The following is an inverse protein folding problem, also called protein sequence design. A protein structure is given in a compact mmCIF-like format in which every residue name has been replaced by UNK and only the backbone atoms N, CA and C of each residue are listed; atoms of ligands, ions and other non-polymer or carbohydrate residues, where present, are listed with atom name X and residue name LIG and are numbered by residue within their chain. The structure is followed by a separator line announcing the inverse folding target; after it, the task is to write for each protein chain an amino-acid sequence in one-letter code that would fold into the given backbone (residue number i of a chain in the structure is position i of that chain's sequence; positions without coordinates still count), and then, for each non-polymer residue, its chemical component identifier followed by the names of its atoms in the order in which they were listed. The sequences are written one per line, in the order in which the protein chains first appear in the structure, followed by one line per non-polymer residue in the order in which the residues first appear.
data_IF_890465814416
#
_entry.id   IF_890465814416
#
_cell.length_a   1.000
_cell.length_b   1.000
_cell.length_c   1.000
_cell.angle_alpha   90.00
_cell.angle_beta   90.00
_cell.angle_gamma   90.00
#
_symmetry.space_group_name_H-M   'P 1'
#
loop_
_entity.id
_entity.type
_entity.pdbx_description
1 polymer ?
#
# COMPACT_ATOMS: atom_id res chain seq x y z
N UNK A 1 -18.40 -13.69 25.28
CA UNK A 1 -16.79 -13.72 24.78
C UNK A 1 -15.76 -13.56 25.56
N UNK A 2 -14.29 -13.91 25.61
CA UNK A 2 -13.47 -14.00 26.70
C UNK A 2 -13.09 -12.69 26.25
N UNK A 3 -12.39 -12.43 27.94
CA UNK A 3 -11.73 -11.18 28.12
C UNK A 3 -10.91 -10.35 26.70
N UNK A 4 -10.30 -11.48 26.04
CA UNK A 4 -9.44 -10.43 24.97
C UNK A 4 -9.93 -10.76 23.57
N UNK A 5 -11.06 -11.58 23.22
CA UNK A 5 -12.21 -11.15 22.53
C UNK A 5 -12.85 -9.75 22.95
N UNK A 6 -13.13 -9.16 23.68
CA UNK A 6 -14.11 -7.82 24.17
C UNK A 6 -12.85 -6.81 24.32
N UNK A 7 -11.46 -6.97 24.76
CA UNK A 7 -10.59 -6.28 24.28
C UNK A 7 -10.21 -6.18 22.80
N UNK A 8 -10.84 -6.84 22.00
CA UNK A 8 -10.47 -6.58 20.53
C UNK A 8 -11.15 -6.06 19.97
N UNK A 9 -12.14 -6.26 20.30
CA UNK A 9 -14.20 -5.37 20.08
C UNK A 9 -13.59 -3.95 20.46
N UNK A 10 -13.59 -3.71 21.70
CA UNK A 10 -13.01 -2.12 21.95
C UNK A 10 -12.24 -1.57 21.58
N UNK A 11 -11.14 -2.40 21.57
CA UNK A 11 -9.55 -1.50 20.48
C UNK A 11 -10.11 -1.16 18.87
N UNK A 12 -11.20 -2.16 18.06
CA UNK A 12 -11.51 -2.47 17.19
C UNK A 12 -12.28 -1.23 17.21
N UNK A 13 -13.66 -0.88 17.95
CA UNK A 13 -14.42 0.15 18.34
C UNK A 13 -13.89 1.75 18.51
N UNK A 14 -12.88 1.44 19.02
CA UNK A 14 -12.36 3.11 19.06
C UNK A 14 -11.79 3.15 17.27
N UNK A 15 -10.77 2.38 17.21
CA UNK A 15 -10.09 2.95 16.01
C UNK A 15 -11.37 3.31 15.08
N UNK A 16 -12.53 2.72 14.71
CA UNK A 16 -13.70 3.20 13.80
C UNK A 16 -14.13 4.42 14.26
N UNK A 17 -14.09 4.70 15.67
CA UNK A 17 -14.86 6.02 16.21
C UNK A 17 -14.23 7.32 16.06
N UNK A 18 -12.69 7.22 15.36
CA UNK A 18 -12.02 8.04 14.39
C UNK A 18 -12.41 8.00 13.12
N UNK A 19 -12.68 6.94 12.38
CA UNK A 19 -12.94 7.29 11.21
C UNK A 19 -14.38 7.36 10.39
N UNK A 20 -14.49 8.92 9.82
CA UNK A 20 -15.98 9.26 9.73
C UNK A 20 -16.78 8.80 8.75
N UNK A 21 -16.48 7.42 8.16
CA UNK A 21 -16.93 6.99 6.37
C UNK A 21 -16.13 5.44 6.42
N UNK A 22 -16.82 4.82 7.46
CA UNK A 22 -16.14 3.00 7.28
C UNK A 22 -17.38 2.06 7.32
N UNK A 23 -17.01 1.09 6.56
CA UNK A 23 -18.13 0.02 6.84
C UNK A 23 -17.34 -1.07 6.97
N UNK A 24 -16.86 -1.64 8.21
CA UNK A 24 -16.37 -2.80 8.59
C UNK A 24 -17.52 -4.25 8.27
N UNK A 25 -17.03 -4.84 7.66
CA UNK A 25 -17.39 -6.41 6.89
C UNK A 25 -16.94 -7.42 7.73
N UNK A 26 -18.27 -8.56 7.83
CA UNK A 26 -17.29 -10.32 8.04
C UNK A 26 -16.36 -10.51 6.92
N UNK A 27 -15.37 -11.66 7.35
CA UNK A 27 -14.90 -12.07 6.16
C UNK A 27 -15.29 -13.06 5.19
N UNK A 28 -16.49 -13.45 5.78
CA UNK A 28 -17.57 -13.93 5.03
C UNK A 28 -18.53 -13.23 3.52
N UNK A 29 -18.48 -12.00 4.34
CA UNK A 29 -18.91 -11.13 2.85
C UNK A 29 -17.75 -10.57 1.84
N UNK A 30 -16.24 -10.89 1.84
CA UNK A 30 -15.45 -10.31 1.52
C UNK A 30 -15.75 -9.93 0.37
N UNK A 31 -16.07 -11.35 -0.91
CA UNK A 31 -16.27 -11.37 -1.96
C UNK A 31 -17.28 -10.65 -2.94
N UNK A 32 -18.23 -10.19 -1.99
CA UNK A 32 -19.76 -9.53 -2.42
C UNK A 32 -19.23 -8.21 -2.08
N UNK A 33 -18.15 -7.54 -0.92
CA UNK A 33 -17.74 -6.33 -1.12
C UNK A 33 -16.54 -6.10 -2.04
N UNK A 34 -16.07 -6.71 -2.77
CA UNK A 34 -14.83 -6.87 -3.59
C UNK A 34 -15.64 -6.58 -4.92
N UNK A 35 -16.74 -7.05 -5.32
CA UNK A 35 -17.37 -7.43 -6.41
C UNK A 35 -17.62 -6.01 -6.63
N UNK A 36 -18.66 -5.11 -5.54
CA UNK A 36 -18.96 -3.73 -5.64
C UNK A 36 -17.92 -2.56 -5.58
N UNK A 37 -16.19 -2.69 -5.20
CA UNK A 37 -15.39 -1.96 -5.67
C UNK A 37 -14.84 -1.74 -6.38
N UNK A 38 -14.76 -0.33 -6.63
CA UNK A 38 -14.20 0.13 -7.95
C UNK A 38 -12.27 -0.39 -7.47
N UNK A 39 -11.63 -0.41 -6.72
CA UNK A 39 -10.71 -0.93 -6.30
C UNK A 39 -10.38 -1.30 -4.90
N UNK A 40 -9.05 -2.00 -4.78
CA UNK A 40 -9.26 -2.63 -3.54
C UNK A 40 -7.61 -2.78 -3.23
N UNK A 41 -7.33 -2.31 -1.77
CA UNK A 41 -6.15 -2.84 -0.88
C UNK A 41 -6.19 -3.86 -0.18
N UNK A 42 -5.07 -4.72 -0.51
CA UNK A 42 -4.62 -5.78 0.56
C UNK A 42 -3.03 -5.45 0.79
N UNK A 43 -3.02 -6.34 2.39
CA UNK A 43 -1.30 -6.19 2.83
C UNK A 43 -0.77 -5.01 4.18
N UNK A 44 -1.73 -3.85 3.95
CA UNK A 44 -1.86 -3.04 5.21
C UNK A 44 -1.61 -3.82 6.40
N UNK A 45 -1.01 -3.87 7.23
CA UNK A 45 -1.42 -4.68 8.99
C UNK A 45 -1.60 -6.44 8.57
N UNK A 46 -1.29 -7.24 7.27
CA UNK A 46 -1.41 -8.35 7.28
C UNK A 46 0.08 -8.95 7.81
N UNK A 47 -0.05 -10.41 8.91
CA UNK A 47 1.02 -10.39 9.22
C UNK A 47 2.02 -11.44 8.26
N UNK A 48 3.02 -11.61 8.79
CA UNK A 48 4.35 -12.15 7.70
C UNK A 48 5.17 -13.47 9.06
N UNK A 49 4.90 -13.08 10.31
CA UNK A 49 5.32 -13.78 11.79
C UNK A 49 3.79 -13.23 12.68
N UNK A 50 3.62 -14.18 13.31
CA UNK A 50 3.00 -14.31 14.68
C UNK A 50 3.65 -13.01 15.41
N UNK A 51 4.62 -13.05 15.19
CA UNK A 51 5.50 -11.96 16.71
C UNK A 51 6.45 -11.86 15.03
N UNK A 52 6.88 -10.44 15.63
CA UNK A 52 8.37 -9.46 14.45
C UNK A 52 9.53 -9.81 15.61
N UNK A 53 9.87 -10.36 14.44
CA UNK A 53 11.68 -10.70 15.30
C UNK A 53 11.94 -12.15 15.22
N UNK A 54 10.77 -13.39 14.72
CA UNK A 54 11.15 -14.61 14.68
C UNK A 54 10.89 -14.71 13.28
N UNK A 55 12.21 -14.16 12.35
CA UNK A 55 12.92 -14.41 10.78
C UNK A 55 13.38 -15.91 11.02
N UNK A 56 12.11 -16.84 10.77
CA UNK A 56 12.80 -18.38 10.50
C UNK A 56 14.48 -18.66 9.50
N UNK A 57 15.17 -19.18 10.25
CA UNK A 57 16.50 -19.40 9.40
C UNK A 57 15.99 -19.64 8.05
N UNK A 58 16.06 -19.77 6.35
CA UNK A 58 15.81 -19.83 5.43
C UNK A 58 14.42 -18.74 4.72
N UNK A 59 14.06 -17.91 5.75
CA UNK A 59 13.39 -16.61 4.97
C UNK A 59 11.83 -17.22 4.63
N UNK A 60 11.30 -18.32 5.35
CA UNK A 60 10.18 -19.27 5.95
C UNK A 60 9.13 -18.18 6.35
N UNK A 61 7.87 -17.74 6.04
CA UNK A 61 6.90 -17.28 6.59
C UNK A 61 6.15 -17.94 7.60
N UNK A 62 5.32 -17.54 8.75
CA UNK A 62 4.98 -18.77 9.84
C UNK A 62 3.95 -19.01 9.68
N UNK A 63 2.71 -19.61 9.68
CA UNK A 63 1.34 -19.86 10.12
C UNK A 63 0.58 -18.52 9.55
N UNK A 64 0.96 -17.73 10.91
CA UNK A 64 -0.03 -16.45 10.38
C UNK A 64 0.46 -16.02 8.66
N UNK A 65 1.64 -15.61 8.49
CA UNK A 65 2.29 -15.84 6.71
C UNK A 65 1.22 -16.81 5.98
N UNK A 66 1.38 -17.89 6.46
CA UNK A 66 0.54 -19.24 5.30
C UNK A 66 -0.64 -18.44 5.27
N UNK A 67 -1.43 -18.08 6.50
CA UNK A 67 -3.22 -17.58 6.12
C UNK A 67 -3.24 -16.23 5.37
N UNK A 68 -2.10 -15.62 5.47
CA UNK A 68 -2.07 -14.04 5.04
C UNK A 68 -1.70 -14.66 3.47
N UNK A 69 -0.98 -15.49 2.61
CA UNK A 69 -0.56 -16.08 1.26
C UNK A 69 -1.91 -16.52 0.59
N UNK A 70 -2.47 -17.46 1.75
CA UNK A 70 -3.76 -18.22 1.26
C UNK A 70 -4.68 -17.22 1.01
N UNK A 71 -5.24 -16.36 1.89
CA UNK A 71 -5.92 -15.46 1.32
C UNK A 71 -5.91 -14.15 0.34
N UNK A 72 -4.32 -13.66 0.28
CA UNK A 72 -4.19 -12.99 -0.78
C UNK A 72 -4.35 -14.09 -1.96
N UNK A 73 -3.84 -15.01 -2.17
CA UNK A 73 -3.78 -15.87 -3.43
C UNK A 73 -5.63 -16.16 -3.56
N UNK A 74 -6.10 -16.83 -2.86
CA UNK A 74 -7.61 -16.62 -3.02
C UNK A 74 -8.16 -15.42 -3.66
N UNK A 75 -8.16 -14.45 -3.09
CA UNK A 75 -8.65 -12.97 -3.46
C UNK A 75 -8.22 -12.54 -4.83
N UNK A 76 -6.92 -12.61 -4.67
CA UNK A 76 -6.14 -11.92 -6.10
C UNK A 76 -6.48 -13.23 -7.68
N UNK A 77 -6.70 -14.55 -7.26
CA UNK A 77 -7.07 -15.13 -8.48
C UNK A 77 -8.53 -15.47 -8.79
N UNK A 78 -9.16 -15.12 -7.69
CA UNK A 78 -10.88 -15.00 -7.43
C UNK A 78 -11.46 -14.36 -8.21
N UNK A 79 -10.75 -12.48 -8.02
CA UNK A 79 -11.10 -11.33 -8.42
C UNK A 79 -9.78 -11.01 -9.35
N UNK A 80 -9.48 -11.73 -10.46
CA UNK A 80 -8.60 -11.08 -11.60
C UNK A 80 -8.53 -9.66 -11.86
N UNK A 81 -10.02 -9.39 -12.06
CA UNK A 81 -10.53 -7.56 -13.36
C UNK A 81 -10.25 -7.22 -12.08
N UNK A 82 -10.16 -6.94 -10.92
CA UNK A 82 -10.02 -6.15 -9.88
C UNK A 82 -8.80 -4.70 -10.07
N UNK A 83 -9.16 -3.70 -9.87
CA UNK A 83 -8.08 -2.55 -9.44
C UNK A 83 -7.57 -3.54 -8.31
N UNK A 84 -6.08 -4.03 -7.85
CA UNK A 84 -5.43 -4.37 -6.99
C UNK A 84 -4.42 -3.21 -6.18
N UNK A 85 -4.37 -2.77 -5.44
CA UNK A 85 -3.21 -1.95 -4.56
C UNK A 85 -2.87 -3.42 -3.88
N UNK A 86 -1.54 -3.55 -3.97
CA UNK A 86 -1.01 -4.31 -3.71
C UNK A 86 0.27 -4.44 -2.17
N UNK A 87 0.20 -4.01 -0.61
CA UNK A 87 1.07 -3.49 -0.09
C UNK A 87 1.50 -4.43 0.98
N UNK A 88 2.52 -4.24 1.87
CA UNK A 88 2.95 -4.92 2.97
C UNK A 88 3.06 -6.10 3.10
N UNK A 89 2.37 -6.99 3.92
CA UNK A 89 2.32 -8.45 4.34
C UNK A 89 1.64 -9.06 3.24
N UNK A 90 1.48 -8.82 2.14
CA UNK A 90 0.49 -9.18 0.96
C UNK A 90 2.09 -9.53 0.04
N UNK A 91 3.04 -8.64 -0.12
CA UNK A 91 3.50 -8.42 -1.03
C UNK A 91 4.92 -9.24 -0.65
N UNK A 92 5.21 -9.70 0.60
CA UNK A 92 6.20 -10.10 1.22
C UNK A 92 6.10 -11.72 1.34
N UNK A 93 4.82 -12.08 1.05
CA UNK A 93 4.30 -13.75 0.94
C UNK A 93 3.90 -14.54 -0.31
N UNK A 94 3.32 -13.54 -1.41
CA UNK A 94 2.69 -13.58 -2.44
C UNK A 94 3.79 -14.05 -3.37
N UNK A 95 3.63 -14.91 -4.17
CA UNK A 95 4.35 -15.29 -5.34
C UNK A 95 3.79 -14.61 -6.44
N UNK A 96 4.99 -14.13 -7.39
CA UNK A 96 5.09 -12.94 -8.21
C UNK A 96 4.18 -13.45 -9.45
N UNK A 97 4.02 -15.21 -9.67
CA UNK A 97 2.87 -15.53 -11.06
C UNK A 97 1.28 -15.30 -10.33
N UNK A 98 1.23 -14.84 -9.43
CA UNK A 98 0.12 -14.43 -8.59
C UNK A 98 -0.26 -12.78 -9.12
N UNK A 99 0.46 -12.49 -8.92
CA UNK A 99 0.40 -10.87 -9.64
C UNK A 99 -1.34 -10.18 -10.70
N UNK A 100 -1.94 -9.83 -10.45
CA UNK A 100 -3.06 -9.40 -11.71
C UNK A 100 -2.51 -8.51 -12.30
N UNK A 101 -3.34 -9.04 -13.82
CA UNK A 101 -2.82 -7.50 -14.67
C UNK A 101 -2.91 -6.45 -14.48
N UNK A 102 -2.19 -5.17 -14.31
CA UNK A 102 -2.74 -3.93 -13.77
C UNK A 102 -2.96 -3.61 -12.47
N UNK A 103 -1.91 -4.60 -11.72
CA UNK A 103 -2.67 -4.35 -10.90
C UNK A 103 -1.28 -3.34 -10.01
N UNK A 104 -1.50 -2.86 -8.72
CA UNK A 104 -0.49 -1.35 -8.43
C UNK A 104 0.38 -2.29 -7.09
N UNK A 105 1.66 -2.43 -7.58
CA UNK A 105 2.46 -2.63 -6.15
C UNK A 105 3.31 -1.63 -5.50
N UNK A 106 3.26 -1.76 -4.35
CA UNK A 106 3.88 -0.79 -3.73
C UNK A 106 5.11 -1.48 -2.95
N UNK A 107 6.23 -2.24 -3.65
CA UNK A 107 6.95 -2.77 -2.70
C UNK A 107 8.04 -1.90 -1.99
N UNK A 108 8.64 -2.26 -0.65
CA UNK A 108 10.33 -1.39 0.08
C UNK A 108 11.13 -2.60 -0.72
N UNK A 109 12.08 -2.03 -0.30
CA UNK A 109 13.41 -2.50 -1.18
C UNK A 109 13.72 -3.92 -0.66
N UNK A 110 13.10 -4.16 0.37
CA UNK A 110 12.80 -6.18 1.01
C UNK A 110 11.79 -6.72 0.03
N UNK A 111 10.75 -6.02 0.05
CA UNK A 111 9.69 -6.41 -0.50
C UNK A 111 9.79 -7.12 -2.11
N UNK A 112 10.85 -6.11 -2.87
CA UNK A 112 11.38 -6.36 -4.58
C UNK A 112 11.83 -7.38 -4.09
N UNK A 113 13.17 -7.11 -3.08
CA UNK A 113 14.29 -8.19 -3.54
C UNK A 113 13.48 -9.92 -3.00
N UNK A 114 12.22 -9.66 -1.99
CA UNK A 114 11.31 -11.14 -2.30
C UNK A 114 11.07 -11.66 -3.46
N UNK A 115 10.25 -10.61 -4.36
CA UNK A 115 9.39 -10.55 -5.45
C UNK A 115 10.49 -11.23 -6.28
N UNK A 116 10.99 -9.98 -6.77
CA UNK A 116 11.86 -10.55 -8.16
C UNK A 116 13.24 -10.72 -8.24
N UNK A 117 13.86 -11.27 -6.73
CA UNK A 117 15.10 -11.24 -6.83
C UNK A 117 16.13 -10.57 -7.04
N UNK A 118 15.61 -9.10 -7.47
CA UNK A 118 16.75 -7.68 -7.94
C UNK A 118 16.36 -6.79 -6.51
N UNK A 119 16.98 -5.68 -7.17
CA UNK A 119 17.05 -4.91 -6.98
C UNK A 119 16.12 -3.30 -6.54
N UNK A 120 16.20 -2.49 -6.29
CA UNK A 120 14.98 -1.87 -6.61
C UNK A 120 15.35 -0.27 -7.16
N UNK A 121 16.46 -0.22 -7.85
CA UNK A 121 16.64 0.61 -9.16
C UNK A 121 16.09 0.62 -10.03
N UNK A 122 15.47 1.48 -11.00
CA UNK A 122 14.93 2.20 -11.85
C UNK A 122 14.51 1.18 -12.56
N UNK A 123 15.38 0.41 -13.38
CA UNK A 123 15.51 -0.67 -14.11
C UNK A 123 14.94 -1.76 -13.88
N UNK A 124 14.96 -2.31 -12.51
CA UNK A 124 14.26 -3.48 -12.35
C UNK A 124 12.90 -3.24 -12.25
N UNK A 125 12.37 -2.23 -11.26
CA UNK A 125 11.31 -2.16 -11.53
C UNK A 125 10.88 -1.48 -12.83
N UNK A 126 10.76 -1.10 -13.66
CA UNK A 126 10.16 -1.15 -15.37
C UNK A 126 10.60 -3.07 -15.94
N UNK A 127 11.48 -3.68 -15.59
CA UNK A 127 11.34 -4.96 -15.95
C UNK A 127 10.42 -6.14 -15.53
N UNK A 128 10.20 -5.78 -14.01
CA UNK A 128 8.99 -6.06 -13.01
C UNK A 128 7.43 -5.64 -13.56
N UNK A 129 7.55 -4.92 -13.83
CA UNK A 129 6.40 -3.93 -13.79
C UNK A 129 6.20 -4.55 -15.52
N UNK A 130 6.99 -4.71 -16.65
CA UNK A 130 6.71 -5.00 -18.09
C UNK A 130 6.41 -6.09 -17.56
N UNK A 131 7.32 -7.27 -17.08
CA UNK A 131 7.25 -8.75 -17.24
C UNK A 131 5.98 -9.05 -16.34
N UNK A 132 5.53 -8.52 -15.80
CA UNK A 132 4.40 -8.71 -14.93
C UNK A 132 2.95 -8.12 -15.54
N UNK A 133 2.90 -7.30 -16.31
CA UNK A 133 1.81 -6.20 -16.69
C UNK A 133 1.17 -5.42 -15.94
N UNK A 134 2.12 -4.91 -14.97
CA UNK A 134 1.81 -3.91 -13.57
C UNK A 134 2.15 -3.06 -13.32
N UNK A 135 1.73 -2.19 -12.36
CA UNK A 135 2.29 -0.47 -11.80
C UNK A 135 3.04 -1.27 -10.76
N UNK A 136 4.27 -0.52 -11.24
CA UNK A 136 5.29 -0.88 -9.31
C UNK A 136 5.66 0.87 -9.19
N UNK A 137 5.61 0.99 -7.74
CA UNK A 137 5.38 2.51 -6.90
C UNK A 137 6.87 1.88 -6.27
N UNK A 138 8.03 2.50 -6.93
CA UNK A 138 9.64 2.61 -6.17
C UNK A 138 9.76 3.75 -5.12
N UNK A 139 9.99 2.82 -3.39
CA UNK A 139 10.03 4.07 -2.86
C UNK A 139 11.72 4.22 -2.52
N UNK A 140 11.74 5.71 -2.35
CA UNK A 140 13.36 5.94 -1.71
C UNK A 140 13.28 7.88 -1.77
N UNK A 141 14.06 8.14 -2.05
CA UNK A 141 14.60 9.84 -2.07
C UNK A 141 14.32 10.40 -3.13
N UNK A 142 14.26 9.75 -4.09
CA UNK A 142 13.55 9.75 -5.61
C UNK A 142 12.36 8.51 -5.39
N UNK A 143 11.53 8.96 -5.89
CA UNK A 143 10.14 7.98 -6.00
C UNK A 143 10.20 7.64 -7.85
N UNK A 144 9.01 6.71 -7.90
CA UNK A 144 9.30 5.92 -9.25
C UNK A 144 7.81 5.14 -9.42
N UNK A 145 6.82 5.67 -10.49
CA UNK A 145 5.90 5.05 -10.84
C UNK A 145 5.99 4.59 -12.27
N UNK A 146 5.53 3.24 -12.29
CA UNK A 146 6.17 2.39 -13.95
C UNK A 146 5.13 1.64 -14.29
N UNK A 147 4.61 1.52 -14.84
CA UNK A 147 4.50 0.49 -16.12
C UNK A 147 5.03 -0.76 -17.10
N UNK A 148 6.19 -0.07 -16.73
CA UNK A 148 7.52 -1.15 -17.90
C UNK A 148 7.55 -0.45 -19.38
N UNK A 149 6.93 0.66 -19.51
CA UNK A 149 6.74 1.03 -20.76
C UNK A 149 7.14 2.82 -20.06
N UNK A 150 6.05 3.34 -19.98
CA UNK A 150 6.36 4.55 -19.11
C UNK A 150 6.59 4.74 -17.73
N UNK A 151 7.48 5.70 -17.39
CA UNK A 151 8.16 5.59 -15.66
C UNK A 151 8.64 7.21 -15.65
N UNK A 152 7.47 7.36 -14.25
CA UNK A 152 7.65 8.69 -13.57
C UNK A 152 8.34 8.88 -12.83
N UNK A 153 9.09 10.01 -12.56
CA UNK A 153 9.93 10.16 -11.73
C UNK A 153 9.54 11.09 -11.11
N UNK A 154 9.34 10.98 -9.29
CA UNK A 154 8.65 11.69 -8.38
C UNK A 154 9.86 12.50 -7.21
N UNK A 155 10.31 13.70 -7.34
CA UNK A 155 11.10 13.96 -6.75
C UNK A 155 10.33 14.39 -5.50
N UNK A 156 11.16 15.32 -4.54
CA UNK A 156 10.35 16.21 -3.42
C UNK A 156 10.37 15.15 -1.80
N UNK A 157 9.35 15.35 -1.15
CA UNK A 157 9.20 14.86 0.16
C UNK A 157 10.92 14.98 1.21
N UNK A 158 10.77 14.69 1.77
CA UNK A 158 11.52 14.42 3.25
C UNK A 158 12.25 13.16 4.07
N UNK A 159 13.19 13.09 4.57
CA UNK A 159 13.30 11.71 5.45
C UNK A 159 12.08 11.23 6.67
N UNK A 160 11.51 12.17 6.98
CA UNK A 160 10.35 11.92 7.57
C UNK A 160 9.82 10.71 6.95
N UNK A 161 9.50 10.48 5.77
CA UNK A 161 8.82 9.26 4.98
C UNK A 161 9.29 8.08 5.55
N UNK A 162 10.28 7.87 5.90
CA UNK A 162 11.27 6.64 6.56
C UNK A 162 10.62 6.28 7.85
N UNK A 163 9.48 6.85 8.41
CA UNK A 163 8.87 6.76 9.58
C UNK A 163 7.72 5.54 9.62
N UNK A 164 7.31 4.73 10.27
CA UNK A 164 5.89 3.39 10.02
C UNK A 164 5.16 4.36 10.12
N UNK A 165 4.42 3.74 9.40
CA UNK A 165 2.77 3.85 9.02
C UNK A 165 2.94 4.52 7.64
N UNK A 166 3.98 5.21 6.75
CA UNK A 166 4.04 6.38 5.84
C UNK A 166 3.72 5.47 4.64
N UNK A 167 4.05 4.80 4.18
CA UNK A 167 3.62 3.10 3.29
C UNK A 167 2.24 2.60 3.29
N UNK A 168 1.60 2.80 4.63
CA UNK A 168 0.29 2.27 4.37
C UNK A 168 -0.77 3.65 4.36
N UNK A 169 -0.35 5.27 4.13
CA UNK A 169 -0.65 5.96 4.00
C UNK A 169 -0.90 6.04 2.67
N UNK A 170 0.51 6.07 1.85
CA UNK A 170 0.86 6.18 0.90
C UNK A 170 0.22 4.73 -0.41
N UNK A 171 -0.38 3.54 0.47
CA UNK A 171 -1.18 2.68 -0.46
C UNK A 171 -2.29 3.04 -0.10
N UNK A 172 -2.86 3.47 0.80
CA UNK A 172 -4.20 4.15 0.73
C UNK A 172 -4.70 4.94 0.03
N UNK A 173 -3.66 6.33 -0.14
CA UNK A 173 -3.95 7.45 -0.96
C UNK A 173 -3.96 7.09 -2.50
N UNK A 174 -3.39 6.08 -3.19
CA UNK A 174 -3.24 5.40 -4.39
C UNK A 174 -4.38 4.80 -4.74
N UNK A 175 -4.87 3.92 -3.45
CA UNK A 175 -5.98 3.09 -3.56
C UNK A 175 -7.41 3.81 -3.81
N UNK A 176 -7.23 4.97 -3.25
CA UNK A 176 -8.31 5.90 -3.46
C UNK A 176 -8.32 6.26 -4.71
N UNK A 177 -7.38 7.12 -5.65
CA UNK A 177 -7.08 7.42 -5.98
C UNK A 177 -7.29 6.52 -7.50
N UNK A 178 -6.64 4.92 -7.58
CA UNK A 178 -7.29 3.98 -8.31
C UNK A 178 -8.86 3.61 -8.64
N UNK A 179 -9.20 4.02 -7.61
CA UNK A 179 -10.65 3.86 -8.00
C UNK A 179 -11.60 4.47 -9.12
N UNK A 180 -11.15 5.83 -9.23
CA UNK A 180 -11.50 6.92 -10.61
C UNK A 180 -10.04 6.60 -11.34
N UNK A 181 -9.14 6.32 -11.62
CA UNK A 181 -8.00 6.77 -12.41
C UNK A 181 -7.30 5.89 -12.82
N UNK A 182 -6.48 5.57 -14.31
CA UNK A 182 -5.65 4.86 -14.55
C UNK A 182 -4.43 4.26 -13.76
N UNK A 183 -4.11 2.92 -13.47
CA UNK A 183 -3.12 2.53 -12.46
C UNK A 183 -2.34 3.25 -11.80
N UNK A 184 -1.33 3.70 -13.68
CA UNK A 184 -0.03 4.10 -13.26
C UNK A 184 0.08 5.84 -13.11
N UNK A 185 -1.25 6.59 -13.32
CA UNK A 185 -1.69 7.90 -12.94
C UNK A 185 -2.36 7.67 -12.03
N UNK A 186 -2.67 6.79 -11.22
CA UNK A 186 -3.03 7.03 -9.38
C UNK A 186 -1.93 6.73 -8.24
N UNK A 187 -0.53 6.02 -9.03
CA UNK A 187 0.52 5.38 -8.39
C UNK A 187 1.69 6.86 -8.53
N UNK A 188 1.50 7.14 -9.93
CA UNK A 188 2.22 8.10 -9.35
C UNK A 188 1.92 9.82 -8.94
N UNK A 189 0.79 10.17 -8.87
CA UNK A 189 -0.28 11.18 -8.29
C UNK A 189 0.00 11.04 -6.66
N UNK A 190 -0.45 9.61 -6.48
CA UNK A 190 -0.53 9.35 -5.08
C UNK A 190 0.88 9.18 -4.31
N UNK A 191 1.73 8.93 -5.03
CA UNK A 191 3.21 8.99 -4.62
C UNK A 191 3.90 10.47 -4.46
N UNK A 192 3.25 11.65 -5.71
CA UNK A 192 3.46 13.09 -5.94
C UNK A 192 2.83 13.58 -4.51
N UNK A 193 1.67 13.23 -4.13
CA UNK A 193 1.14 13.65 -3.34
C UNK A 193 1.02 13.87 -1.60
N UNK A 194 1.52 12.62 -1.15
CA UNK A 194 2.41 12.20 -0.06
C UNK A 194 3.70 12.98 0.12
N UNK A 195 4.59 12.64 -1.05
CA UNK A 195 5.81 13.44 -0.79
C UNK A 195 5.55 15.25 -0.57
N UNK A 196 4.69 15.93 -1.54
CA UNK A 196 4.28 17.11 -1.23
C UNK A 196 3.69 17.83 0.00
N UNK A 197 2.87 16.34 0.71
CA UNK A 197 1.95 16.57 2.33
C UNK A 197 3.41 16.47 3.07
N UNK A 198 4.41 15.57 3.03
CA UNK A 198 5.60 15.68 3.67
C UNK A 198 6.59 16.32 3.80
N UNK A 199 6.91 17.58 2.99
CA UNK A 199 7.11 18.70 2.20
C UNK A 199 6.92 20.18 3.10
N UNK A 200 5.46 20.24 3.38
CA UNK A 200 4.68 20.92 3.70
C UNK A 200 4.40 20.72 4.82
N UNK A 201 4.46 19.48 5.81
CA UNK A 201 4.43 19.27 7.36
C UNK A 201 6.03 19.56 8.02
N UNK A 202 6.86 19.31 6.91
CA UNK A 202 8.48 19.80 7.46
C UNK A 202 8.54 21.33 7.60
N UNK A 203 7.81 21.94 6.52
CA UNK A 203 7.82 23.24 6.58
C UNK A 203 7.28 24.10 8.02
N UNK A 204 6.38 23.43 8.70
CA UNK A 204 5.24 23.28 9.60
C UNK A 204 6.15 23.20 11.14
N UNK A 205 6.51 22.00 11.32
CA UNK A 205 7.13 21.08 12.17
C UNK A 205 8.44 20.20 11.80
N UNK A 206 8.86 20.73 11.11
CA UNK A 206 10.10 20.02 10.49
C UNK A 206 10.00 18.01 10.81
N UNK A 207 11.52 17.57 10.94
CA UNK A 207 10.73 16.18 11.52
C UNK A 207 9.51 15.39 11.76
N UNK A 208 8.92 16.44 12.90
CA UNK A 208 8.31 15.94 13.97
C UNK A 208 6.90 15.89 13.49
N UNK A 209 6.45 15.18 12.27
CA UNK A 209 5.44 14.81 11.92
C UNK A 209 5.14 12.94 12.23
N UNK A 210 3.94 12.33 11.92
CA UNK A 210 4.22 10.74 12.09
C UNK A 210 2.51 10.95 10.74
N UNK A 211 2.81 9.54 10.64
CA UNK A 211 2.05 9.00 9.60
C UNK A 211 0.41 9.47 9.95
N UNK A 212 -0.55 9.70 11.12
CA UNK A 212 -1.64 10.34 11.45
C UNK A 212 -1.41 11.83 10.54
N UNK A 213 -0.47 12.30 11.09
CA UNK A 213 0.03 13.65 10.27
C UNK A 213 -0.18 13.48 9.07
N UNK A 214 0.40 12.68 8.53
CA UNK A 214 0.24 12.86 7.03
C UNK A 214 -0.68 12.21 6.47
N UNK A 215 -1.74 11.90 6.90
CA UNK A 215 -2.64 11.32 6.52
C UNK A 215 -4.12 12.31 6.76
N UNK A 216 -3.89 12.87 7.78
CA UNK A 216 -4.91 13.89 7.93
C UNK A 216 -4.70 15.05 7.00
N UNK A 217 -3.57 15.69 6.36
CA UNK A 217 -3.19 16.47 5.97
C UNK A 217 -3.26 16.65 4.06
N UNK A 218 -2.82 15.24 3.84
CA UNK A 218 -2.94 14.78 2.71
C UNK A 218 -4.50 15.29 1.61
N UNK A 219 -5.38 15.62 1.63
CA UNK A 219 -6.61 15.84 1.34
C UNK A 219 -6.03 17.75 1.30
N UNK A 220 -5.86 18.00 2.28
CA UNK A 220 -5.65 19.92 1.86
C UNK A 220 -4.91 20.09 0.94
N UNK A 221 -3.64 19.13 1.39
CA UNK A 221 -2.24 19.61 0.14
C UNK A 221 -2.78 19.56 -1.70
N UNK A 222 -3.72 18.04 -1.44
CA UNK A 222 -4.84 17.71 -2.67
C UNK A 222 -5.24 19.09 -3.41
N UNK A 223 -6.32 20.07 -2.14
CA UNK A 223 -7.37 20.63 -2.58
C UNK A 223 -6.35 21.93 -3.42
N UNK A 224 -5.27 22.34 -2.42
CA UNK A 224 -4.71 23.28 -2.84
C UNK A 224 -3.80 23.20 -4.21
N UNK A 225 -3.09 22.31 -4.59
CA UNK A 225 -2.95 21.99 -5.72
C UNK A 225 -4.19 22.24 -7.10
N UNK A 226 -5.89 21.35 -6.47
CA UNK A 226 -6.34 22.16 -7.57
C UNK A 226 -6.82 23.34 -8.01
N UNK A 227 -6.94 24.09 -6.66
CA UNK A 227 -7.45 25.40 -6.41
C UNK A 227 -6.33 26.32 -7.27
N UNK A 228 -4.73 25.76 -7.14
CA UNK A 228 -3.50 26.34 -7.72
C UNK A 228 -3.87 26.97 -9.10
N UNK A 229 -4.62 25.60 -9.92
CA UNK A 229 -4.66 25.93 -11.46
C UNK A 229 -5.78 26.36 -11.83
N UNK A 230 -6.67 27.14 -11.36
CA UNK A 230 -7.72 28.00 -11.49
C UNK A 230 -7.46 29.73 -11.33
#
# INVERSE_FOLDING_TARGET
ATPEEDRTTANKARLFSKLKSVIWIPRSELDKFILKSDAVLIGPGMMRYAREGQAGEGGVYDDAGTETKMLTHYLLGKHPDKRWVIDGGSLQVMDADRIPKGAILTPNKREMQLLSGEGSEVRYLEEMAKKYSCVIVGKGAVGYATDGQTTYEITGGNAGLTKGGTGDVLAGVIAGLAAKNEPLLAAAAGTYLVKKTAESLFERVGYAYNADDLAENVFEVYKNLIDSDK
#
